data_IF_016760922670
#
_entry.id   IF_016760922670
#
_cell.length_a   1.000
_cell.length_b   1.000
_cell.length_c   1.000
_cell.angle_alpha   90.00
_cell.angle_beta   90.00
_cell.angle_gamma   90.00
#
_symmetry.space_group_name_H-M   'P 1'
#
loop_
_entity.id
_entity.type
_entity.pdbx_description
1 polymer ?
#
# COMPACT_ATOMS: atom_id res chain seq x y z
N UNK A 1 13.57 -0.70 24.40
CA UNK A 1 13.64 -1.37 23.03
C UNK A 1 12.33 -2.16 22.81
N UNK A 2 11.91 -2.97 23.59
CA UNK A 2 11.10 -4.08 23.40
C UNK A 2 9.68 -3.24 23.23
N UNK A 3 9.39 -2.23 23.86
CA UNK A 3 8.05 -1.77 23.53
C UNK A 3 7.88 -0.66 22.26
N UNK A 4 8.72 -0.35 21.73
CA UNK A 4 9.05 -0.03 20.64
C UNK A 4 8.97 -1.18 19.43
N UNK A 5 9.71 -2.00 19.36
CA UNK A 5 9.55 -3.20 18.84
C UNK A 5 7.89 -3.63 18.24
N UNK A 6 7.38 -4.11 19.73
CA UNK A 6 6.00 -4.35 19.84
C UNK A 6 5.06 -3.28 19.06
N UNK A 7 5.45 -1.93 19.36
CA UNK A 7 4.21 -0.86 19.14
C UNK A 7 4.77 -0.43 17.51
N UNK A 8 6.10 -0.79 16.38
CA UNK A 8 6.35 -0.42 15.38
C UNK A 8 6.48 -1.75 14.56
N UNK A 9 6.26 -2.91 15.07
CA UNK A 9 6.59 -4.18 14.34
C UNK A 9 5.86 -4.92 14.29
N UNK A 10 5.96 -5.50 15.82
CA UNK A 10 5.36 -6.57 16.08
C UNK A 10 4.05 -6.60 16.14
N UNK A 11 3.15 -5.77 16.70
CA UNK A 11 1.64 -5.37 16.60
C UNK A 11 1.38 -4.95 15.17
N UNK A 12 1.51 -4.49 14.45
CA UNK A 12 0.98 -3.86 13.08
C UNK A 12 0.73 -5.13 12.56
N UNK A 13 1.90 -5.49 12.20
CA UNK A 13 2.23 -7.26 11.48
C UNK A 13 0.83 -8.17 11.90
N UNK A 14 1.21 -8.10 13.02
CA UNK A 14 -0.31 -9.19 13.71
C UNK A 14 -1.84 -8.30 13.61
N UNK A 15 -1.74 -7.12 13.84
CA UNK A 15 -3.33 -6.24 13.51
C UNK A 15 -3.92 -6.54 12.38
N UNK A 16 -2.63 -5.99 11.36
CA UNK A 16 -2.95 -6.21 9.86
C UNK A 16 -2.82 -7.47 8.89
N UNK A 17 -2.38 -8.27 9.28
CA UNK A 17 -2.03 -9.48 8.79
C UNK A 17 -0.92 -9.08 7.89
N UNK A 18 0.39 -8.17 8.28
CA UNK A 18 1.37 -8.49 7.37
C UNK A 18 2.54 -9.43 7.43
N UNK A 19 3.35 -9.74 5.83
CA UNK A 19 4.08 -10.86 5.71
C UNK A 19 5.20 -10.41 6.23
N UNK A 20 5.96 -11.53 6.38
CA UNK A 20 7.25 -11.13 7.18
C UNK A 20 8.16 -9.92 5.60
N UNK A 21 9.07 -9.44 5.94
CA UNK A 21 10.10 -9.00 5.01
C UNK A 21 11.62 -9.88 5.32
N UNK A 22 11.82 -10.88 4.67
CA UNK A 22 12.97 -11.36 4.64
C UNK A 22 13.77 -10.71 4.41
N UNK A 23 15.21 -10.70 5.08
CA UNK A 23 16.82 -10.04 5.16
C UNK A 23 16.29 -8.49 4.68
N UNK A 24 15.66 -8.01 6.00
CA UNK A 24 15.07 -6.60 5.83
C UNK A 24 15.26 -6.13 7.61
N UNK A 25 16.23 -5.27 7.69
CA UNK A 25 16.51 -4.58 9.31
C UNK A 25 16.89 -3.65 8.98
N UNK A 26 16.87 -2.03 10.35
CA UNK A 26 17.48 -1.04 10.42
C UNK A 26 18.19 -0.97 10.62
N UNK A 27 19.53 -0.29 11.20
CA UNK A 27 20.14 0.24 12.26
C UNK A 27 20.53 1.37 11.97
N UNK A 28 20.08 1.68 13.85
CA UNK A 28 20.46 2.99 14.25
C UNK A 28 21.59 3.51 15.54
N UNK A 29 22.24 4.38 14.87
CA UNK A 29 23.30 4.70 15.94
C UNK A 29 22.24 5.52 17.52
N UNK A 30 22.21 4.96 18.52
CA UNK A 30 21.07 5.62 19.67
C UNK A 30 22.42 6.70 20.33
N UNK A 31 23.35 6.86 20.05
CA UNK A 31 24.30 8.03 21.04
C UNK A 31 24.53 9.32 20.10
N UNK A 32 24.40 9.03 18.74
CA UNK A 32 24.30 10.08 17.75
C UNK A 32 23.10 11.21 18.33
N UNK A 33 23.57 12.78 18.94
CA UNK A 33 22.92 13.41 19.42
C UNK A 33 22.39 14.58 18.03
N UNK A 34 21.54 14.74 17.74
CA UNK A 34 21.59 16.15 16.45
C UNK A 34 19.99 16.70 16.70
N UNK A 35 19.98 18.19 15.71
CA UNK A 35 18.61 18.92 15.91
C UNK A 35 18.11 18.83 14.70
N UNK A 36 16.73 18.74 14.83
CA UNK A 36 15.80 18.31 13.89
C UNK A 36 15.67 19.95 13.13
N UNK A 37 15.92 19.66 11.40
CA UNK A 37 15.68 20.63 10.67
C UNK A 37 14.99 21.60 10.71
N UNK A 38 14.43 22.36 10.45
CA UNK A 38 13.67 22.75 9.81
C UNK A 38 13.00 22.70 8.67
N UNK A 39 13.56 22.44 8.03
CA UNK A 39 12.90 21.18 6.38
C UNK A 39 13.64 19.78 6.36
N UNK A 40 12.58 18.55 6.65
CA UNK A 40 13.59 17.45 6.29
C UNK A 40 13.37 17.44 4.64
N UNK A 41 14.81 16.29 4.57
CA UNK A 41 15.30 15.87 3.51
C UNK A 41 14.04 15.60 1.94
N UNK A 42 13.61 14.69 2.61
CA UNK A 42 12.73 13.65 1.53
C UNK A 42 11.28 14.00 1.43
N UNK A 43 10.57 14.50 2.77
CA UNK A 43 9.54 15.12 2.34
C UNK A 43 9.40 15.96 1.58
N UNK A 44 8.15 16.35 0.54
CA UNK A 44 7.75 17.38 -0.48
C UNK A 44 7.16 18.38 0.43
N UNK A 45 6.50 18.01 1.79
CA UNK A 45 6.12 19.69 2.70
C UNK A 45 7.04 20.39 3.08
N UNK A 46 8.46 19.78 3.03
CA UNK A 46 9.51 20.98 3.37
C UNK A 46 9.70 21.55 4.74
N UNK A 47 8.65 20.56 5.37
CA UNK A 47 8.72 21.22 6.71
C UNK A 47 8.38 20.78 7.85
N UNK A 48 8.19 20.83 9.09
CA UNK A 48 8.24 19.93 10.39
C UNK A 48 7.79 20.85 11.42
N UNK A 49 7.14 20.21 12.36
CA UNK A 49 6.35 20.95 13.67
C UNK A 49 7.65 20.59 15.13
N UNK A 50 8.57 19.84 14.64
CA UNK A 50 9.29 19.26 15.84
C UNK A 50 10.77 20.28 15.26
N UNK A 51 10.99 21.11 14.70
CA UNK A 51 12.10 22.20 13.94
C UNK A 51 12.92 22.55 15.47
N UNK A 52 13.88 22.37 15.68
CA UNK A 52 14.91 23.01 16.80
C UNK A 52 15.08 21.96 17.83
N UNK A 53 14.07 20.84 17.79
CA UNK A 53 14.00 19.77 19.01
C UNK A 53 15.36 19.01 19.01
N UNK A 54 16.03 18.73 20.08
CA UNK A 54 17.16 18.11 20.29
C UNK A 54 16.77 16.31 20.47
N UNK A 55 17.25 15.51 19.47
CA UNK A 55 17.04 14.09 19.83
C UNK A 55 18.15 13.39 19.94
N UNK A 56 18.17 12.03 20.79
CA UNK A 56 18.88 11.26 20.51
C UNK A 56 18.90 9.95 19.48
N UNK A 57 19.14 9.83 18.94
CA UNK A 57 19.34 8.51 17.76
C UNK A 57 19.13 8.81 16.40
N UNK A 58 19.77 8.05 15.85
CA UNK A 58 20.00 8.41 14.10
C UNK A 58 19.61 7.14 13.47
N UNK A 59 19.11 7.06 12.51
CA UNK A 59 18.87 5.98 11.58
C UNK A 59 20.14 5.95 11.02
N UNK A 60 21.05 5.41 10.48
CA UNK A 60 22.23 4.67 9.55
C UNK A 60 22.14 4.28 8.11
N UNK A 61 21.39 2.90 8.62
CA UNK A 61 21.14 2.12 7.45
C UNK A 61 19.86 1.36 7.39
N UNK A 62 19.07 1.32 6.10
CA UNK A 62 18.29 0.53 6.11
C UNK A 62 18.38 0.02 5.10
N UNK A 63 18.07 -1.72 5.46
CA UNK A 63 18.81 -2.52 4.38
C UNK A 63 17.39 -3.48 3.86
N UNK A 64 16.72 -3.47 2.98
CA UNK A 64 15.53 -3.95 2.55
C UNK A 64 15.58 -5.24 1.24
N UNK A 65 14.84 -6.25 2.06
CA UNK A 65 15.20 -7.09 0.89
C UNK A 65 16.60 -8.00 0.39
N UNK A 66 17.17 -7.44 1.28
CA UNK A 66 19.26 -7.69 0.66
C UNK A 66 19.82 -6.70 0.73
N UNK A 67 19.32 -5.66 -0.24
CA UNK A 67 19.32 -4.41 -0.94
C UNK A 67 19.71 -3.36 0.38
N UNK A 68 20.44 -2.88 0.47
CA UNK A 68 20.64 -1.22 1.30
C UNK A 68 19.71 -0.02 0.76
N UNK A 69 18.70 0.26 0.96
CA UNK A 69 17.73 1.20 0.54
C UNK A 69 18.42 2.68 0.98
N UNK A 70 18.92 2.83 2.02
CA UNK A 70 19.44 3.70 2.71
C UNK A 70 20.59 3.59 3.75
N UNK A 71 21.10 5.07 3.35
CA UNK A 71 22.58 5.06 4.07
C UNK A 71 22.88 6.65 4.68
N UNK A 72 22.84 7.40 5.81
CA UNK A 72 22.99 8.52 6.40
C UNK A 72 22.31 9.33 5.93
N UNK A 73 21.11 9.09 5.62
CA UNK A 73 20.68 10.57 4.94
C UNK A 73 20.46 10.41 3.43
N UNK A 74 20.94 9.46 2.85
CA UNK A 74 20.61 9.24 1.12
C UNK A 74 19.88 8.49 1.04
N UNK A 75 19.27 7.80 0.17
CA UNK A 75 17.78 7.30 -0.73
C UNK A 75 19.09 6.99 -1.78
N UNK A 76 19.04 5.27 -1.61
CA UNK A 76 19.66 4.39 -2.65
C UNK A 76 18.88 3.81 -3.46
N UNK A 77 17.66 3.24 -2.81
CA UNK A 77 16.41 2.46 -3.57
C UNK A 77 15.86 3.16 -4.65
N UNK A 78 15.99 2.78 -6.02
CA UNK A 78 15.04 3.41 -7.18
C UNK A 78 13.59 3.53 -7.18
N UNK A 79 13.11 4.53 -7.47
CA UNK A 79 11.85 4.64 -7.49
C UNK A 79 10.89 3.48 -8.08
N UNK A 80 10.27 2.85 -7.72
CA UNK A 80 9.48 1.64 -8.01
C UNK A 80 9.87 0.11 -7.10
N UNK A 81 10.96 0.24 -6.76
CA UNK A 81 11.77 -0.87 -5.56
C UNK A 81 10.87 -1.40 -4.76
N UNK A 82 10.03 -0.54 -4.18
CA UNK A 82 8.73 -1.13 -3.32
C UNK A 82 7.63 -2.21 -3.81
N UNK A 83 7.07 -2.72 -3.04
CA UNK A 83 6.21 -3.91 -3.70
C UNK A 83 5.03 -4.11 -2.93
N UNK A 84 3.86 -4.69 -3.15
CA UNK A 84 2.40 -5.04 -2.80
C UNK A 84 2.32 -5.98 -1.98
N UNK A 85 2.90 -5.73 -0.75
CA UNK A 85 2.80 -7.24 0.24
C UNK A 85 1.88 -7.71 0.26
N UNK A 86 0.13 -7.42 -0.19
CA UNK A 86 -0.79 -8.10 -0.23
C UNK A 86 -1.26 -9.11 -1.01
N UNK A 87 -0.10 -8.83 -2.31
CA UNK A 87 0.21 -9.69 -3.88
C UNK A 87 1.54 -10.97 -3.07
N UNK A 88 2.13 -10.73 -2.17
CA UNK A 88 3.31 -12.07 -1.57
C UNK A 88 2.39 -13.45 -1.88
N UNK A 89 1.34 -13.72 -0.82
CA UNK A 89 0.46 -14.96 -0.65
C UNK A 89 0.27 -14.96 -2.07
N UNK A 90 -0.34 -14.57 -3.28
CA UNK A 90 -0.69 -14.63 -4.40
C UNK A 90 0.25 -15.32 -5.39
N UNK A 91 1.74 -15.13 -5.36
CA UNK A 91 2.75 -16.04 -6.00
C UNK A 91 3.40 -17.17 -5.16
N UNK A 92 2.43 -17.98 -5.32
CA UNK A 92 2.90 -19.55 -5.40
C UNK A 92 3.68 -19.80 -6.36
N UNK A 93 4.88 -20.83 -6.08
CA UNK A 93 5.92 -20.85 -6.87
C UNK A 93 4.84 -21.94 -7.55
N UNK A 94 5.60 -21.27 -9.05
CA UNK A 94 5.09 -22.28 -10.19
C UNK A 94 6.30 -23.08 -9.95
N UNK A 95 5.63 -24.16 -9.77
CA UNK A 95 6.56 -25.82 -9.78
C UNK A 95 6.47 -25.76 -12.24
N UNK A 96 7.54 -25.84 -11.61
CA UNK A 96 7.51 -25.98 -13.57
C UNK A 96 7.45 -27.29 -13.63
N UNK A 97 6.73 -28.00 -14.27
CA UNK A 97 5.86 -29.37 -14.81
C UNK A 97 7.40 -29.40 -15.60
N UNK A 98 8.63 -30.32 -14.53
CA UNK A 98 9.14 -31.72 -15.18
C UNK A 98 8.09 -31.81 -16.27
N UNK A 99 8.75 -32.12 -17.54
CA UNK A 99 8.01 -32.54 -18.46
C UNK A 99 8.22 -34.35 -18.37
N UNK A 100 7.19 -34.69 -17.63
CA UNK A 100 6.90 -35.83 -18.16
C UNK A 100 5.36 -36.34 -18.86
N UNK A 101 5.32 -36.61 -20.38
CA UNK A 101 3.93 -36.57 -20.66
C UNK A 101 2.70 -37.60 -19.74
N UNK A 102 1.99 -37.15 -19.60
CA UNK A 102 0.58 -37.80 -19.29
C UNK A 102 -0.61 -37.32 -21.01
N UNK A 103 -0.56 -38.26 -21.35
CA UNK A 103 -1.48 -37.89 -22.23
C UNK A 103 -2.77 -37.87 -21.23
N UNK A 104 -3.76 -37.07 -20.95
CA UNK A 104 -4.77 -36.88 -20.65
C UNK A 104 -5.89 -35.61 -21.08
N UNK A 105 -7.07 -36.14 -21.40
CA UNK A 105 -7.62 -34.83 -21.76
C UNK A 105 -8.19 -33.29 -20.99
N UNK A 106 -7.99 -32.68 -21.46
CA UNK A 106 -8.10 -31.26 -20.86
C UNK A 106 -8.98 -31.35 -20.59
N UNK A 107 -10.60 -31.66 -21.00
CA UNK A 107 -11.49 -31.20 -20.15
C UNK A 107 -12.09 -31.63 -18.67
N UNK A 108 -12.47 -30.79 -17.78
CA UNK A 108 -13.16 -31.13 -16.67
C UNK A 108 -11.58 -31.25 -15.61
N UNK A 109 -11.61 -29.94 -14.82
CA UNK A 109 -10.95 -30.06 -13.58
C UNK A 109 -12.10 -28.80 -13.12
N UNK A 110 -12.81 -29.38 -12.24
CA UNK A 110 -14.00 -28.28 -11.57
C UNK A 110 -13.52 -27.88 -10.03
N UNK A 111 -12.81 -26.13 -9.60
CA UNK A 111 -12.18 -26.25 -8.13
C UNK A 111 -12.98 -26.23 -7.11
N UNK A 112 -14.36 -26.79 -7.42
CA UNK A 112 -15.39 -27.01 -6.63
C UNK A 112 -15.34 -28.48 -5.76
N UNK A 113 -14.71 -29.57 -6.98
CA UNK A 113 -14.99 -30.93 -6.76
C UNK A 113 -13.48 -31.07 -5.32
N UNK A 114 -12.59 -30.58 -5.91
CA UNK A 114 -11.36 -30.89 -4.77
C UNK A 114 -11.54 -30.73 -3.23
N UNK A 115 -12.57 -28.99 -2.98
CA UNK A 115 -12.66 -29.05 -2.09
C UNK A 115 -13.37 -29.89 -1.39
N UNK A 116 -14.08 -30.70 -1.66
CA UNK A 116 -15.14 -31.70 -0.96
C UNK A 116 -14.10 -33.07 -0.81
N UNK A 117 -12.77 -33.35 -1.19
CA UNK A 117 -12.57 -34.41 -0.52
C UNK A 117 -11.17 -34.42 0.15
N UNK A 118 -10.64 -32.98 1.14
CA UNK A 118 -9.65 -33.04 2.38
C UNK A 118 -10.49 -33.06 3.35
N UNK A 119 -10.16 -34.04 4.84
CA UNK A 119 -10.13 -33.62 5.70
C UNK A 119 -10.50 -32.75 6.48
N UNK A 120 -11.53 -32.63 7.41
CA UNK A 120 -12.30 -31.81 7.86
C UNK A 120 -11.27 -30.99 9.14
N UNK A 121 -10.35 -31.32 9.15
CA UNK A 121 -9.10 -30.43 10.55
C UNK A 121 -8.42 -29.29 10.12
N UNK A 122 -8.64 -28.96 8.25
CA UNK A 122 -8.33 -27.70 7.97
C UNK A 122 -8.63 -27.31 7.21
N UNK A 123 -10.27 -26.83 7.73
CA UNK A 123 -11.28 -26.17 6.68
C UNK A 123 -11.58 -25.03 7.93
N UNK A 124 -11.38 -25.14 9.07
CA UNK A 124 -12.50 -24.19 9.69
C UNK A 124 -11.37 -22.64 10.42
N UNK A 125 -10.38 -22.62 10.03
CA UNK A 125 -9.37 -21.08 10.47
C UNK A 125 -9.56 -19.90 9.53
N UNK A 126 -9.47 -20.34 7.97
CA UNK A 126 -9.11 -19.33 7.21
C UNK A 126 -10.75 -18.27 6.69
N UNK A 127 -11.86 -18.86 6.20
CA UNK A 127 -12.49 -17.44 5.77
C UNK A 127 -13.88 -18.14 5.92
N UNK A 128 -14.70 -18.10 6.40
CA UNK A 128 -16.15 -18.79 6.87
C UNK A 128 -17.20 -17.14 6.91
N UNK A 129 -16.57 -15.87 7.06
CA UNK A 129 -17.43 -14.76 7.19
C UNK A 129 -18.11 -14.44 5.82
N UNK A 130 -17.55 -14.03 5.13
CA UNK A 130 -17.57 -13.24 3.53
C UNK A 130 -18.22 -13.63 2.90
N UNK A 131 -18.43 -14.93 2.57
CA UNK A 131 -19.50 -15.79 1.40
C UNK A 131 -21.24 -15.08 1.46
N UNK A 132 -21.80 -15.12 2.88
CA UNK A 132 -23.09 -14.43 2.55
C UNK A 132 -23.33 -12.85 2.31
N UNK A 133 -22.31 -12.46 2.27
CA UNK A 133 -22.41 -10.70 1.58
C UNK A 133 -22.22 -10.46 0.32
N UNK A 134 -21.23 -11.48 -0.31
CA UNK A 134 -20.65 -11.44 -1.80
C UNK A 134 -22.21 -12.28 -2.35
N UNK A 135 -22.60 -13.02 -1.85
CA UNK A 135 -23.62 -13.49 -2.43
C UNK A 135 -25.36 -12.81 -3.11
N UNK A 136 -25.64 -11.67 -1.55
CA UNK A 136 -26.43 -11.46 -1.71
C UNK A 136 -26.25 -10.24 -2.31
N UNK A 137 -25.24 -9.80 -2.55
CA UNK A 137 -24.63 -8.34 -3.67
C UNK A 137 -25.12 -8.42 -4.87
N UNK A 138 -24.32 -10.33 -5.39
CA UNK A 138 -24.67 -10.66 -6.58
C UNK A 138 -25.79 -10.57 -7.18
N UNK A 139 -26.87 -11.18 -6.69
CA UNK A 139 -28.26 -11.33 -6.60
C UNK A 139 -29.16 -9.83 -6.87
N UNK A 140 -28.66 -9.03 -6.10
CA UNK A 140 -29.30 -7.63 -5.96
C UNK A 140 -28.78 -6.83 -7.82
N UNK A 141 -27.26 -6.95 -8.01
CA UNK A 141 -27.18 -6.75 -9.10
C UNK A 141 -27.71 -7.67 -10.74
N UNK A 142 -28.14 -9.22 -10.12
CA UNK A 142 -28.59 -9.42 -10.97
C UNK A 142 -30.44 -9.65 -11.53
N UNK A 143 -30.69 -8.80 -10.48
CA UNK A 143 -32.56 -8.50 -10.78
C UNK A 143 -32.88 -7.44 -11.62
N UNK A 144 -33.06 -7.92 -12.75
CA UNK A 144 -33.78 -7.50 -14.06
C UNK A 144 -34.80 -7.19 -13.38
N UNK A 145 -35.58 -6.50 -12.15
CA UNK A 145 -36.98 -6.08 -12.40
C UNK A 145 -37.61 -4.34 -12.15
N UNK A 146 -37.85 -3.81 -12.73
CA UNK A 146 -38.55 -2.70 -12.44
C UNK A 146 -39.56 -2.53 -11.39
N UNK A 147 -39.01 -2.48 -10.36
CA UNK A 147 -39.67 -2.32 -9.23
C UNK A 147 -39.43 -0.87 -8.62
N UNK A 148 -40.23 0.42 -9.22
CA UNK A 148 -40.09 2.14 -8.74
C UNK A 148 -40.28 1.65 -7.11
N UNK A 149 -39.20 1.45 -6.15
CA UNK A 149 -39.35 1.53 -4.63
C UNK A 149 -39.07 3.51 -4.95
N UNK A 150 -40.18 3.75 -4.63
CA UNK A 150 -40.70 5.57 -4.55
C UNK A 150 -40.20 5.77 -3.21
N UNK A 151 -38.63 6.26 -3.30
CA UNK A 151 -38.48 7.35 -2.46
C UNK A 151 -38.75 8.79 -3.02
N UNK A 152 -40.08 9.40 -1.99
CA UNK A 152 -40.37 10.77 -2.44
C UNK A 152 -39.22 11.42 -1.21
N UNK A 153 -38.42 12.05 -2.56
CA UNK A 153 -37.98 13.61 -2.26
C UNK A 153 -38.92 14.56 -2.30
N UNK A 154 -38.73 14.85 -0.43
CA UNK A 154 -40.02 15.47 -0.54
C UNK A 154 -39.30 17.28 -1.23
N UNK A 155 -40.60 17.94 -2.01
CA UNK A 155 -40.08 18.84 -2.08
C UNK A 155 -40.23 20.29 -1.40
N UNK A 156 -38.90 20.27 -0.55
CA UNK A 156 -38.94 21.45 0.37
C UNK A 156 -37.90 22.66 0.09
N UNK A 157 -38.43 23.52 0.36
CA UNK A 157 -38.36 25.12 -0.16
C UNK A 157 -36.21 25.09 0.18
N UNK A 158 -36.06 26.05 -0.56
CA UNK A 158 -34.66 26.37 -1.11
C UNK A 158 -33.80 26.80 0.12
N UNK A 159 -33.14 26.28 1.04
CA UNK A 159 -32.43 26.52 1.67
C UNK A 159 -30.81 26.08 2.21
N UNK A 160 -30.20 25.77 0.76
CA UNK A 160 -28.97 25.12 1.09
C UNK A 160 -27.69 26.56 1.12
N UNK A 161 -27.13 26.91 1.93
CA UNK A 161 -25.73 27.96 1.80
C UNK A 161 -25.05 27.41 0.55
N UNK A 162 -25.17 28.35 -0.56
CA UNK A 162 -24.25 27.71 -1.63
C UNK A 162 -22.50 27.73 -0.94
N UNK A 163 -21.75 26.65 -1.35
CA UNK A 163 -20.17 26.43 -1.26
C UNK A 163 -19.86 27.76 -1.56
N UNK A 164 -18.85 28.90 -1.45
CA UNK A 164 -18.18 29.47 -2.00
C UNK A 164 -17.04 28.81 -2.90
N UNK A 165 -17.19 29.17 -3.96
CA UNK A 165 -16.19 28.73 -5.16
C UNK A 165 -15.36 27.04 -5.76
N UNK A 166 -16.04 27.18 -6.92
CA UNK A 166 -15.61 25.84 -7.41
C UNK A 166 -14.01 25.30 -6.82
N UNK A 167 -13.78 24.41 -6.11
CA UNK A 167 -12.65 23.61 -5.82
C UNK A 167 -11.84 23.44 -7.31
N UNK A 168 -10.89 23.84 -7.33
CA UNK A 168 -10.00 24.05 -8.51
C UNK A 168 -9.12 22.58 -8.32
N UNK A 169 -9.21 21.88 -9.37
CA UNK A 169 -8.69 20.19 -8.98
C UNK A 169 -7.39 20.59 -9.45
N UNK A 170 -6.35 20.47 -8.28
CA UNK A 170 -4.59 20.20 -8.85
C UNK A 170 -4.88 19.05 -9.47
N UNK A 171 -4.42 19.12 -10.91
CA UNK A 171 -4.28 17.61 -12.09
C UNK A 171 -2.75 17.81 -12.11
N UNK A 172 -2.04 17.09 -11.23
CA UNK A 172 -0.59 16.88 -11.66
C UNK A 172 -0.20 16.22 -12.88
N UNK A 173 -0.43 17.11 -13.50
CA UNK A 173 0.54 17.10 -15.34
C UNK A 173 2.23 17.32 -14.39
N UNK A 174 2.94 16.17 -14.90
CA UNK A 174 4.25 15.82 -15.49
C UNK A 174 4.80 17.10 -16.73
N UNK A 175 5.33 17.87 -16.31
CA UNK A 175 6.33 18.88 -16.92
C UNK A 175 7.89 18.25 -17.20
N UNK A 176 7.74 17.22 -17.94
CA UNK A 176 8.87 17.22 -18.54
C UNK A 176 9.89 18.50 -18.90
N UNK A 177 11.24 18.63 -18.99
CA UNK A 177 12.17 19.54 -19.20
C UNK A 177 11.68 20.22 -20.51
N UNK A 178 11.93 21.80 -20.26
CA UNK A 178 12.45 21.82 -21.60
C UNK A 178 13.94 23.39 -20.87
N UNK A 179 14.87 22.97 -21.19
CA UNK A 179 16.15 23.39 -20.42
C UNK A 179 15.81 25.62 -21.06
N UNK A 180 16.35 26.32 -19.90
CA UNK A 180 16.05 27.47 -20.36
C UNK A 180 17.71 28.00 -19.49
N UNK A 181 18.47 28.35 -20.99
CA UNK A 181 19.25 29.02 -21.57
C UNK A 181 19.50 30.68 -20.82
N UNK A 182 20.25 30.80 -20.05
CA UNK A 182 20.35 32.09 -19.18
C UNK A 182 21.02 32.73 -20.84
N UNK A 183 20.45 34.77 -20.59
CA UNK A 183 21.16 34.83 -21.64
C UNK A 183 22.63 35.94 -20.40
N UNK A 184 23.82 36.09 -20.72
CA UNK A 184 24.34 36.77 -20.47
C UNK A 184 24.48 38.29 -20.93
N UNK A 185 24.34 38.85 -20.02
CA UNK A 185 24.53 40.69 -19.66
C UNK A 185 25.50 41.00 -19.89
N UNK A 186 25.68 42.46 -21.05
CA UNK A 186 27.22 42.94 -21.69
C UNK A 186 27.17 44.39 -20.67
N UNK A 187 28.32 44.27 -19.58
CA UNK A 187 28.55 45.66 -19.23
C UNK A 187 30.20 45.02 -19.05
N UNK A 188 31.08 45.92 -19.20
CA UNK A 188 31.57 47.05 -19.64
C UNK A 188 32.78 47.48 -20.62
#
# INVERSE_FOLDING_TARGET
LEDLIAKFYKNPKRIFGLPEQPNTYVEVDFNEEWTIPESPPHSKARWTPFAGMKVKGRVHRVVLRGETAFVDGVVLANPGYGQNVREWHLKKPTVAPSVEKINGSLDELDLLTLSKTLPDTIRHDFWENDGHTNDVFSKLLAGNESKQLGVHFGEAPQNHPTSPLPRIRCDSTSNYGKDVLLPAASLT
#
